data_IF_246336491331
#
_entry.id   IF_246336491331
#
_cell.length_a   1.000
_cell.length_b   1.000
_cell.length_c   1.000
_cell.angle_alpha   90.00
_cell.angle_beta   90.00
_cell.angle_gamma   90.00
#
_symmetry.space_group_name_H-M   'P 1'
#
loop_
_entity.id
_entity.type
_entity.pdbx_description
1 polymer ?
#
# COMPACT_ATOMS: atom_id res chain seq x y z
N UNK A 1 -17.68 4.24 20.19
CA UNK A 1 -16.41 5.36 20.23
C UNK A 1 -14.82 5.09 21.26
N UNK A 2 -15.65 4.93 22.32
CA UNK A 2 -14.17 4.48 23.65
C UNK A 2 -13.34 3.76 23.33
N UNK A 3 -14.31 2.70 22.33
CA UNK A 3 -13.45 0.84 22.73
C UNK A 3 -12.81 0.41 21.36
N UNK A 4 -12.90 1.50 19.97
CA UNK A 4 -12.16 2.00 19.06
C UNK A 4 -10.91 2.13 19.25
N UNK A 5 -10.38 3.07 20.34
CA UNK A 5 -8.95 3.65 20.25
C UNK A 5 -8.73 2.95 21.37
N UNK A 6 -8.85 2.20 22.23
CA UNK A 6 -8.25 1.22 22.47
C UNK A 6 -7.62 -0.49 22.22
N UNK A 7 -8.11 -0.78 20.67
CA UNK A 7 -7.53 -1.57 20.17
C UNK A 7 -6.06 -1.14 19.32
N UNK A 8 -5.06 -2.33 19.00
CA UNK A 8 -4.02 -2.16 18.17
C UNK A 8 -4.06 -2.29 17.24
N UNK A 9 -4.11 -1.09 16.26
CA UNK A 9 -4.12 -0.98 14.68
C UNK A 9 -3.16 -0.23 14.09
N UNK A 10 -2.95 -1.02 13.43
CA UNK A 10 -1.87 -0.82 12.08
C UNK A 10 -2.23 -0.36 10.82
N UNK A 11 -1.84 0.79 10.74
CA UNK A 11 -1.95 1.78 9.37
C UNK A 11 -1.01 1.34 7.73
N UNK A 12 -0.99 1.19 7.22
CA UNK A 12 -0.15 0.21 6.14
C UNK A 12 -0.90 1.24 4.77
N UNK A 13 0.44 2.84 4.91
CA UNK A 13 0.63 3.58 3.26
C UNK A 13 0.87 3.03 2.41
N UNK A 14 0.66 2.65 1.32
CA UNK A 14 1.45 2.12 0.22
C UNK A 14 1.21 3.61 -1.03
N UNK A 15 2.99 4.39 -0.67
CA UNK A 15 2.34 5.32 -2.00
C UNK A 15 2.80 5.01 -2.86
N UNK A 16 3.19 6.54 -3.95
CA UNK A 16 3.94 6.26 -5.10
C UNK A 16 5.56 6.26 -4.98
N UNK A 17 5.82 5.94 -4.02
CA UNK A 17 7.68 6.05 -3.65
C UNK A 17 7.93 5.15 -2.52
N UNK A 18 7.26 5.01 -1.27
CA UNK A 18 7.11 4.81 -0.19
C UNK A 18 6.25 3.41 0.48
N UNK A 19 6.46 2.66 1.02
CA UNK A 19 5.65 1.62 1.85
C UNK A 19 5.45 2.22 3.25
N UNK A 20 4.90 3.00 4.01
CA UNK A 20 5.01 3.49 5.20
C UNK A 20 4.05 2.46 6.31
N UNK A 21 4.58 2.67 7.33
CA UNK A 21 3.33 1.92 8.37
C UNK A 21 3.31 2.44 9.91
N UNK A 22 2.48 2.21 10.53
CA UNK A 22 2.40 2.85 11.49
C UNK A 22 1.65 2.06 12.80
N UNK A 23 2.29 1.54 13.53
CA UNK A 23 1.01 1.10 14.42
C UNK A 23 0.85 1.81 16.04
N UNK A 24 -0.14 1.30 16.57
CA UNK A 24 -0.60 2.35 17.27
C UNK A 24 -1.57 1.47 18.38
N UNK A 25 -1.62 1.68 19.66
CA UNK A 25 -2.22 1.24 20.70
C UNK A 25 -2.34 2.36 21.86
N UNK A 26 -3.90 2.04 21.95
CA UNK A 26 -4.30 3.51 22.97
C UNK A 26 -4.12 4.42 22.89
N UNK A 27 -4.61 5.71 21.27
CA UNK A 27 -3.76 6.32 20.80
C UNK A 27 -2.56 6.59 20.85
N UNK A 28 -1.60 6.24 21.13
CA UNK A 28 -0.41 6.36 20.87
C UNK A 28 0.55 5.49 19.95
N UNK A 29 1.32 5.99 19.85
CA UNK A 29 2.09 5.57 18.38
C UNK A 29 3.42 4.77 18.83
N UNK A 30 3.75 3.30 18.81
CA UNK A 30 5.35 2.52 19.16
C UNK A 30 5.79 2.42 17.56
N UNK A 31 6.73 3.51 18.08
CA UNK A 31 7.67 3.81 17.42
C UNK A 31 8.68 3.07 17.10
N UNK A 32 8.96 2.13 17.84
CA UNK A 32 9.43 0.95 17.42
C UNK A 32 8.97 0.03 16.80
N UNK A 33 7.68 0.16 16.18
CA UNK A 33 7.33 -0.87 15.32
C UNK A 33 6.11 -0.38 14.15
N UNK A 34 7.24 0.61 14.12
CA UNK A 34 6.09 1.56 12.86
C UNK A 34 7.61 2.23 12.34
N UNK A 35 7.43 2.36 10.98
CA UNK A 35 8.45 2.41 9.68
C UNK A 35 8.26 3.03 8.75
N UNK A 36 8.98 3.11 7.55
CA UNK A 36 9.10 2.92 5.91
C UNK A 36 10.02 2.18 5.17
N UNK A 37 9.59 1.89 4.29
CA UNK A 37 10.35 1.27 2.92
C UNK A 37 9.92 1.79 1.90
N UNK A 38 11.49 2.37 1.57
CA UNK A 38 11.64 3.17 0.39
C UNK A 38 11.23 2.63 -1.11
N UNK A 39 10.26 1.94 -1.33
CA UNK A 39 9.69 0.96 -2.31
C UNK A 39 8.24 1.27 -2.32
N UNK A 40 7.36 1.77 -3.44
CA UNK A 40 6.17 2.32 -3.38
C UNK A 40 5.30 1.28 -5.14
N UNK A 41 4.48 2.33 -5.13
CA UNK A 41 3.45 1.51 -6.71
C UNK A 41 4.20 2.07 -7.77
N UNK A 42 5.92 2.86 -7.60
CA UNK A 42 6.82 2.89 -9.02
C UNK A 42 7.60 2.38 -9.15
N UNK A 43 8.27 1.44 -7.79
CA UNK A 43 8.75 0.41 -7.87
C UNK A 43 8.48 -0.75 -8.36
N UNK A 44 6.81 -0.65 -8.10
CA UNK A 44 6.22 -2.01 -8.95
C UNK A 44 6.17 -1.66 -10.48
N UNK A 45 6.03 -0.59 -10.50
CA UNK A 45 5.56 -0.36 -12.05
C UNK A 45 7.38 -0.52 -12.76
N UNK A 46 8.46 -0.12 -12.52
CA UNK A 46 9.79 -0.69 -12.66
C UNK A 46 10.03 -1.46 -13.11
N UNK A 47 9.72 -3.16 -11.94
CA UNK A 47 9.26 -4.04 -11.97
C UNK A 47 8.71 -4.87 -13.36
N UNK A 48 7.43 -4.54 -13.63
CA UNK A 48 6.83 -4.59 -14.94
C UNK A 48 7.75 -3.97 -16.00
N UNK A 49 7.98 -2.98 -16.07
CA UNK A 49 8.69 -2.25 -17.66
C UNK A 49 10.22 -2.79 -17.52
N UNK A 50 10.77 -3.14 -16.39
CA UNK A 50 12.29 -4.15 -16.81
C UNK A 50 12.18 -5.61 -18.12
N UNK A 51 11.38 -6.04 -17.80
CA UNK A 51 10.61 -7.32 -18.69
C UNK A 51 10.50 -7.27 -20.35
N UNK A 52 9.94 -5.78 -20.44
CA UNK A 52 9.42 -5.57 -21.32
C UNK A 52 10.26 -4.67 -22.43
N UNK A 53 10.90 -3.48 -21.59
CA UNK A 53 11.76 -2.44 -22.13
C UNK A 53 12.30 -1.77 -21.18
N UNK A 54 13.72 -1.81 -21.01
CA UNK A 54 13.96 -1.12 -19.66
C UNK A 54 14.18 0.61 -20.12
N UNK A 55 14.25 1.40 -21.42
CA UNK A 55 14.24 2.75 -21.34
C UNK A 55 12.28 3.14 -20.80
N UNK A 56 11.52 2.34 -21.10
CA UNK A 56 9.71 2.64 -20.78
C UNK A 56 10.30 3.36 -19.28
N UNK A 57 11.11 2.96 -18.34
CA UNK A 57 11.20 3.38 -16.69
C UNK A 57 11.72 5.08 -17.04
N UNK A 58 12.04 5.67 -18.10
CA UNK A 58 12.94 6.67 -18.86
C UNK A 58 11.31 7.98 -18.95
N UNK A 59 10.52 7.50 -19.53
CA UNK A 59 9.09 8.08 -20.02
C UNK A 59 7.95 8.25 -19.23
N UNK A 60 7.55 8.95 -18.12
CA UNK A 60 6.06 9.51 -17.80
C UNK A 60 5.19 9.39 -17.73
N UNK A 61 4.75 9.36 -19.37
CA UNK A 61 3.17 8.58 -19.94
C UNK A 61 3.44 7.08 -19.96
N UNK A 62 4.04 6.70 -20.21
CA UNK A 62 4.64 5.28 -20.00
C UNK A 62 4.20 4.49 -18.69
N UNK A 63 5.29 5.28 -17.53
CA UNK A 63 4.82 4.91 -16.37
C UNK A 63 3.10 5.01 -15.69
N UNK A 64 3.03 6.13 -15.82
CA UNK A 64 1.58 6.61 -15.37
C UNK A 64 0.71 5.45 -16.15
N UNK A 65 0.84 5.06 -17.17
CA UNK A 65 -0.09 4.40 -18.30
C UNK A 65 -0.46 2.99 -17.59
N UNK A 66 0.89 2.25 -17.16
CA UNK A 66 1.38 0.87 -16.23
C UNK A 66 0.25 1.16 -14.82
N UNK A 67 0.90 2.36 -14.42
CA UNK A 67 0.66 2.59 -12.66
C UNK A 67 -1.05 2.52 -13.25
N UNK A 68 -2.15 3.17 -13.85
CA UNK A 68 -3.21 3.41 -14.20
C UNK A 68 -4.07 1.97 -14.11
N UNK A 69 -3.40 1.13 -15.13
CA UNK A 69 -3.33 -0.48 -15.21
C UNK A 69 -3.14 -1.15 -14.16
N UNK A 70 -2.16 -0.81 -13.16
CA UNK A 70 -2.28 -2.25 -12.13
C UNK A 70 -3.08 -1.63 -11.02
N UNK A 71 -2.80 -0.22 -10.22
CA UNK A 71 -4.03 0.07 -9.37
C UNK A 71 -5.67 0.03 -9.93
N UNK A 72 -5.74 0.30 -11.03
CA UNK A 72 -6.90 0.13 -11.61
C UNK A 72 -7.56 -1.34 -11.81
N UNK A 73 -6.58 -1.89 -11.80
CA UNK A 73 -7.06 -3.92 -11.97
C UNK A 73 -7.34 -3.93 -13.71
N UNK A 74 -7.02 -3.13 -14.10
CA UNK A 74 -7.35 -3.12 -15.66
C UNK A 74 -6.46 -4.63 -16.53
N UNK A 75 -7.48 -5.11 -17.01
CA UNK A 75 -6.75 -6.18 -17.55
C UNK A 75 -5.52 -6.50 -18.56
N UNK A 76 -5.21 -5.06 -19.15
CA UNK A 76 -4.44 -4.66 -20.26
C UNK A 76 -3.89 -3.04 -20.10
N UNK A 77 -2.78 -3.10 -21.05
CA UNK A 77 -2.79 -1.23 -21.20
C UNK A 77 -2.18 -1.18 -22.39
N UNK A 78 -1.76 -0.15 -23.26
CA UNK A 78 -0.97 -0.16 -24.60
C UNK A 78 -0.25 0.92 -24.77
N UNK A 79 0.88 0.42 -25.25
CA UNK A 79 2.40 1.20 -25.39
C UNK A 79 2.65 1.38 -26.90
N UNK A 80 2.83 2.30 -27.60
CA UNK A 80 3.45 2.02 -28.96
C UNK A 80 2.69 1.17 -30.04
N UNK A 81 1.27 1.64 -29.70
CA UNK A 81 0.10 0.48 -30.78
C UNK A 81 0.04 -0.70 -30.52
N UNK A 82 0.62 -0.88 -29.44
CA UNK A 82 0.81 -2.54 -29.28
C UNK A 82 0.00 -2.90 -27.54
N UNK A 83 -0.76 -3.83 -27.57
CA UNK A 83 -1.41 -4.50 -26.29
C UNK A 83 -0.70 -5.52 -25.22
N UNK A 84 -0.69 -4.86 -24.10
CA UNK A 84 -0.10 -5.96 -23.42
C UNK A 84 -1.41 -6.20 -22.39
N UNK A 85 -0.98 -7.56 -21.94
CA UNK A 85 -1.54 -8.30 -20.74
C UNK A 85 -1.37 -7.94 -19.04
N UNK A 86 -1.96 -7.28 -18.34
CA UNK A 86 -1.40 -7.29 -17.12
C UNK A 86 -1.22 -8.94 -16.22
N UNK A 87 -1.79 -9.72 -16.98
CA UNK A 87 -1.65 -11.22 -16.38
C UNK A 87 -0.17 -11.44 -16.49
N UNK A 88 0.69 -11.27 -17.58
CA UNK A 88 1.95 -11.79 -17.72
C UNK A 88 3.10 -11.42 -16.69
N UNK A 89 2.25 -9.35 -16.10
CA UNK A 89 3.33 -8.43 -15.41
C UNK A 89 3.05 -8.72 -13.91
N UNK A 90 1.82 -9.08 -13.70
CA UNK A 90 1.43 -9.11 -12.33
C UNK A 90 2.34 -9.36 -11.35
N UNK A 91 3.13 -10.47 -11.62
CA UNK A 91 3.95 -11.08 -11.09
C UNK A 91 5.79 -10.73 -10.51
N UNK A 92 5.63 -9.60 -10.97
CA UNK A 92 6.69 -8.43 -10.81
C UNK A 92 6.57 -7.96 -9.93
N UNK A 93 5.01 -6.99 -10.15
CA UNK A 93 4.14 -5.96 -8.86
C UNK A 93 4.42 -6.84 -7.42
N UNK A 94 4.14 -7.97 -7.98
CA UNK A 94 3.88 -8.69 -6.65
C UNK A 94 4.82 -9.44 -5.95
N UNK A 95 6.14 -9.45 -6.63
CA UNK A 95 7.75 -9.37 -5.70
C UNK A 95 7.96 -8.22 -4.70
N UNK A 96 7.71 -7.41 -5.32
CA UNK A 96 7.99 -5.73 -4.76
C UNK A 96 6.85 -5.35 -3.81
N UNK A 97 5.37 -5.85 -3.90
CA UNK A 97 4.09 -5.81 -2.82
C UNK A 97 4.92 -6.60 -1.71
N UNK A 98 5.33 -8.10 -2.12
CA UNK A 98 5.41 -8.70 -0.94
C UNK A 98 6.83 -8.18 -0.24
N UNK A 99 8.37 -7.70 -0.85
CA UNK A 99 9.24 -7.03 -0.45
C UNK A 99 8.65 -6.08 1.11
N UNK A 100 7.31 -5.10 0.66
CA UNK A 100 6.41 -4.08 1.18
C UNK A 100 6.37 -4.58 3.16
N UNK A 101 5.13 -6.20 2.39
CA UNK A 101 4.63 -6.83 3.53
C UNK A 101 5.76 -7.38 4.73
N UNK A 102 6.41 -7.78 3.57
CA UNK A 102 7.99 -8.36 4.85
C UNK A 102 8.37 -7.45 5.62
N UNK A 103 8.69 -6.27 5.18
CA UNK A 103 9.31 -5.10 5.69
C UNK A 103 8.27 -4.98 7.31
N UNK A 104 7.52 -4.25 6.81
CA UNK A 104 6.10 -4.62 7.77
C UNK A 104 5.95 -5.40 8.83
N UNK A 105 6.13 -6.66 8.60
CA UNK A 105 5.85 -7.99 9.12
C UNK A 105 7.34 -8.00 10.39
N UNK A 106 8.46 -7.49 10.01
CA UNK A 106 9.78 -7.42 9.95
C UNK A 106 9.78 -6.69 11.49
N UNK A 107 9.17 -5.38 10.95
CA UNK A 107 9.59 -4.13 11.87
C UNK A 107 7.79 -4.44 12.91
N UNK A 108 6.92 -4.93 12.59
CA UNK A 108 6.05 -5.05 13.54
C UNK A 108 6.43 -6.52 14.74
N UNK A 109 6.92 -7.50 13.70
CA UNK A 109 7.35 -8.61 15.04
C UNK A 109 6.16 -9.90 14.83
N UNK A 110 5.28 -9.34 15.42
CA UNK A 110 3.55 -10.26 14.88
C UNK A 110 2.55 -9.33 14.84
N UNK A 111 1.55 -9.72 14.10
CA UNK A 111 -0.12 -9.90 13.73
C UNK A 111 -0.70 -10.03 14.89
N UNK A 112 -0.34 -11.10 15.20
CA UNK A 112 -1.37 -11.72 16.30
C UNK A 112 -1.92 -10.74 17.56
N UNK A 113 -1.26 -9.50 17.99
CA UNK A 113 -1.32 -8.90 18.45
C UNK A 113 -2.34 -7.84 17.92
N UNK A 114 -2.45 -7.40 16.95
CA UNK A 114 -3.30 -6.51 16.06
C UNK A 114 -4.48 -6.59 15.97
N UNK A 115 -5.26 -5.59 16.40
CA UNK A 115 -7.12 -5.81 16.19
C UNK A 115 -7.25 -5.04 14.64
N UNK A 116 -6.44 -4.65 14.27
CA UNK A 116 -7.37 -4.23 13.07
C UNK A 116 -6.26 -3.47 12.53
N UNK A 117 -6.01 -3.93 10.79
CA UNK A 117 -5.27 -3.65 9.65
C UNK A 117 -5.48 -2.52 8.75
N UNK A 118 -5.18 -1.60 8.79
CA UNK A 118 -5.94 -0.62 7.41
C UNK A 118 -4.78 -0.74 6.11
N UNK A 119 -5.00 -1.22 5.09
CA UNK A 119 -3.96 -0.37 3.68
C UNK A 119 -5.12 0.83 2.96
N UNK A 120 -3.99 2.06 3.04
CA UNK A 120 -4.06 3.17 2.33
C UNK A 120 -3.35 3.53 1.53
N UNK A 121 -3.10 4.40 0.92
CA UNK A 121 -2.69 5.32 -0.17
C UNK A 121 -3.05 4.71 -1.64
N UNK A 122 -2.50 5.55 -2.86
CA UNK A 122 -2.50 4.97 -4.01
C UNK A 122 -2.38 3.63 -4.17
N UNK A 123 -1.35 2.99 -3.75
CA UNK A 123 -1.22 1.51 -3.56
C UNK A 123 -2.05 0.56 -2.57
N UNK A 124 -2.86 1.21 -1.95
CA UNK A 124 -3.22 0.62 -0.71
C UNK A 124 -4.21 -0.91 -1.20
N UNK A 125 -5.26 -0.51 -2.07
CA UNK A 125 -6.17 -1.37 -2.00
C UNK A 125 -5.04 -2.85 -2.99
N UNK A 126 -3.85 -2.41 -3.72
CA UNK A 126 -3.31 -3.39 -4.42
C UNK A 126 -2.58 -4.45 -3.21
N UNK A 127 -1.93 -3.56 -2.11
CA UNK A 127 -1.12 -4.00 -1.35
C UNK A 127 -1.76 -5.23 -0.19
N UNK A 128 -3.29 -4.38 -0.25
CA UNK A 128 -3.80 -5.32 0.52
C UNK A 128 -4.52 -6.47 -0.11
N UNK A 129 -4.94 -6.41 -1.51
CA UNK A 129 -4.85 -7.83 -2.27
C UNK A 129 -4.11 -8.89 -1.98
N UNK A 130 -2.61 -8.22 -2.07
CA UNK A 130 -1.62 -9.05 -1.55
C UNK A 130 -1.48 -9.47 -0.43
N UNK A 131 -1.80 -8.77 0.66
CA UNK A 131 -1.41 -9.30 1.82
C UNK A 131 -2.96 -10.61 2.33
N UNK A 132 -3.61 -10.22 1.67
CA UNK A 132 -4.78 -11.79 1.48
C UNK A 132 -4.33 -13.09 1.75
N UNK A 133 -3.29 -13.08 0.34
CA UNK A 133 -2.47 -14.11 0.26
C UNK A 133 -1.26 -14.18 1.41
N UNK A 134 -0.61 -13.33 1.63
CA UNK A 134 0.65 -13.26 2.38
C UNK A 134 0.38 -13.44 3.66
N UNK A 135 -0.81 -13.33 4.58
CA UNK A 135 -1.63 -13.16 5.47
C UNK A 135 -3.00 -13.67 5.77
N UNK A 136 -3.23 -15.17 5.04
CA UNK A 136 -4.46 -15.56 5.01
C UNK A 136 -4.98 -15.68 6.56
N UNK A 137 -4.40 -16.12 7.42
CA UNK A 137 -4.92 -15.80 8.71
C UNK A 137 -5.67 -14.62 9.51
N UNK A 138 -4.74 -13.52 9.03
CA UNK A 138 -5.66 -12.25 9.69
C UNK A 138 -6.77 -11.77 8.78
N UNK A 139 -6.79 -12.12 7.90
CA UNK A 139 -7.36 -11.47 6.81
C UNK A 139 -8.83 -10.78 7.62
N UNK A 140 -9.47 -11.37 8.47
CA UNK A 140 -10.56 -11.30 9.35
C UNK A 140 -10.18 -9.83 10.12
N UNK A 141 -9.17 -9.41 10.35
CA UNK A 141 -8.71 -8.15 10.92
C UNK A 141 -8.40 -6.71 9.90
N UNK A 142 -8.35 -7.21 8.42
CA UNK A 142 -7.40 -6.51 7.49
C UNK A 142 -9.37 -5.78 6.93
N UNK A 143 -8.72 -4.35 6.25
CA UNK A 143 -9.47 -3.59 5.36
C UNK A 143 -8.73 -2.45 4.82
N UNK A 144 -9.30 -2.53 3.50
CA UNK A 144 -9.09 -1.31 2.81
C UNK A 144 -9.77 -0.12 2.85
N UNK A 145 -8.82 1.04 2.94
CA UNK A 145 -9.55 2.29 3.02
C UNK A 145 -10.32 2.70 1.71
N UNK A 146 -11.31 3.26 2.01
CA UNK A 146 -12.42 3.67 0.95
C UNK A 146 -12.05 5.03 0.06
N UNK A 147 -10.99 5.71 0.74
CA UNK A 147 -10.84 7.12 0.26
C UNK A 147 -9.40 7.41 0.44
N UNK A 148 -8.56 6.17 -0.21
CA UNK A 148 -6.80 5.92 0.11
C UNK A 148 -6.55 7.17 -0.50
N UNK A 149 -6.44 8.63 -1.13
CA UNK A 149 -6.19 9.39 -1.41
C UNK A 149 -5.83 10.61 -0.26
N UNK A 150 -7.00 10.82 0.19
CA UNK A 150 -7.54 11.93 0.80
C UNK A 150 -7.24 11.53 2.95
N UNK A 151 -7.60 9.98 2.97
CA UNK A 151 -7.69 9.74 4.71
C UNK A 151 -6.56 10.71 5.45
N UNK A 152 -5.90 10.43 5.23
CA UNK A 152 -4.52 11.09 5.70
C UNK A 152 -4.82 12.66 6.29
N UNK A 153 -4.96 13.36 5.17
CA UNK A 153 -4.79 14.89 4.81
C UNK A 153 -6.69 15.10 5.53
N UNK A 154 -7.35 14.50 5.84
CA UNK A 154 -8.78 14.35 6.05
C UNK A 154 -8.66 13.77 8.14
N UNK A 155 -7.70 13.34 8.65
CA UNK A 155 -7.83 12.98 9.79
C UNK A 155 -6.98 13.99 10.60
N UNK A 156 -5.90 14.68 9.47
CA UNK A 156 -4.96 15.82 10.19
C UNK A 156 -5.58 17.08 9.86
N UNK A 157 -6.93 17.74 9.37
CA UNK A 157 -7.59 18.26 9.35
C UNK A 157 -8.54 18.61 10.68
N UNK A 158 -9.37 17.55 10.78
CA UNK A 158 -10.13 16.56 12.21
C UNK A 158 -9.63 17.13 13.57
N UNK A 159 -8.26 16.72 13.20
CA UNK A 159 -7.68 16.76 14.91
C UNK A 159 -6.94 18.39 14.62
N UNK A 160 -6.84 19.03 13.54
CA UNK A 160 -6.46 20.17 13.65
C UNK A 160 -7.51 21.49 14.53
N UNK A 161 -8.74 20.74 13.81
CA UNK A 161 -10.23 21.53 14.61
C UNK A 161 -10.32 21.20 16.11
N UNK A 162 -10.18 19.76 16.51
CA UNK A 162 -10.50 19.58 17.56
C UNK A 162 -9.36 20.08 19.09
N UNK A 163 -7.77 20.22 18.49
CA UNK A 163 -7.22 20.96 18.82
C UNK A 163 -7.09 22.57 19.21
N UNK A 164 -7.98 23.16 17.97
CA UNK A 164 -7.63 24.85 17.99
C UNK A 164 -9.17 25.15 18.45
N UNK A 165 -10.08 24.28 18.55
CA UNK A 165 -11.42 24.41 19.11
C UNK A 165 -11.52 24.65 20.85
#
# INVERSE_FOLDING_TARGET
MGEFYKQNLLVIDLGGGTCDWLLSNNRKFISARSGAYQKGVLACVYAICEPINKSFMNDPLVIKRIDDALCGDKKSFKLNGHEYLMADYKKYAKHILNECLNQVLTSVGSLTSVDMIIFTGGGGKLLFECAKEAWEQHQQVMSADENPVFSIVTGMHQIGEVLNA
#
